data_IF_840447867033
#
_entry.id   IF_840447867033
#
_cell.length_a   1.000
_cell.length_b   1.000
_cell.length_c   1.000
_cell.angle_alpha   90.00
_cell.angle_beta   90.00
_cell.angle_gamma   90.00
#
_symmetry.space_group_name_H-M   'P 1'
#
loop_
_entity.id
_entity.type
_entity.pdbx_description
1 polymer ?
#
# COMPACT_ATOMS: atom_id res chain seq x y z
N UNK A 1 -17.04 24.60 -22.81
CA UNK A 1 -15.78 24.60 -21.59
C UNK A 1 -16.72 24.87 -20.31
N UNK A 2 -17.05 24.06 -19.68
CA UNK A 2 -18.05 24.06 -18.32
C UNK A 2 -17.72 22.99 -17.42
N UNK A 3 -16.75 22.01 -17.42
CA UNK A 3 -16.38 20.95 -16.27
C UNK A 3 -14.92 21.29 -15.80
N UNK A 4 -14.46 22.58 -15.67
CA UNK A 4 -13.42 22.67 -15.24
C UNK A 4 -13.68 23.23 -13.73
N UNK A 5 -14.60 23.86 -13.60
CA UNK A 5 -15.29 24.63 -11.71
C UNK A 5 -15.40 23.54 -10.63
N UNK A 6 -16.08 22.04 -11.16
CA UNK A 6 -16.90 21.34 -10.43
C UNK A 6 -15.34 20.61 -9.93
N UNK A 7 -14.30 20.12 -10.80
CA UNK A 7 -13.12 19.66 -10.50
C UNK A 7 -12.39 20.28 -9.49
N UNK A 8 -12.24 21.40 -9.77
CA UNK A 8 -11.59 22.63 -8.44
C UNK A 8 -12.34 22.50 -6.84
N UNK A 9 -13.67 22.49 -7.30
CA UNK A 9 -14.29 22.69 -5.83
C UNK A 9 -14.08 20.87 -5.08
N UNK A 10 -14.27 19.82 -6.03
CA UNK A 10 -13.76 18.93 -5.37
C UNK A 10 -12.43 18.46 -4.83
N UNK A 11 -11.61 19.47 -5.33
CA UNK A 11 -10.25 19.10 -4.95
C UNK A 11 -9.89 19.87 -3.58
N UNK A 12 -11.03 20.87 -3.41
CA UNK A 12 -10.58 21.57 -2.49
C UNK A 12 -11.27 20.85 -1.17
N UNK A 13 -12.48 20.51 -1.11
CA UNK A 13 -12.79 19.62 -0.26
C UNK A 13 -11.80 18.45 0.42
N UNK A 14 -11.41 18.11 -0.42
CA UNK A 14 -10.34 16.78 0.58
C UNK A 14 -8.75 17.29 0.74
N UNK A 15 -8.72 19.13 0.43
CA UNK A 15 -7.98 19.18 0.78
C UNK A 15 -8.06 19.77 2.25
N UNK A 16 -9.36 20.37 2.35
CA UNK A 16 -9.59 20.92 3.92
C UNK A 16 -9.55 19.77 4.72
N UNK A 17 -9.79 18.16 4.06
CA UNK A 17 -9.82 17.60 5.66
C UNK A 17 -8.31 16.87 6.18
N UNK A 18 -7.54 17.94 5.91
CA UNK A 18 -5.62 17.90 6.36
C UNK A 18 -5.01 18.33 7.54
N UNK A 19 -6.42 19.24 8.06
CA UNK A 19 -6.16 19.98 9.00
C UNK A 19 -6.61 19.91 10.68
N UNK A 20 -6.92 18.76 11.06
CA UNK A 20 -7.74 18.53 12.28
C UNK A 20 -6.23 18.21 12.40
N UNK A 21 -6.39 18.87 14.09
CA UNK A 21 -4.34 18.98 14.90
C UNK A 21 -4.74 18.07 15.94
N UNK A 22 -3.69 17.65 16.42
CA UNK A 22 -3.92 16.56 17.72
C UNK A 22 -4.23 17.08 19.01
N UNK A 23 -5.22 16.85 19.50
CA UNK A 23 -5.64 16.80 20.66
C UNK A 23 -5.72 16.36 21.59
N UNK A 24 -4.64 16.24 22.55
CA UNK A 24 -4.70 15.02 23.26
C UNK A 24 -5.40 15.98 24.64
N UNK A 25 -6.86 14.95 24.89
CA UNK A 25 -7.47 15.39 26.11
C UNK A 25 -7.44 14.51 27.24
N UNK A 26 -6.67 15.15 28.11
CA UNK A 26 -6.03 14.78 29.81
C UNK A 26 -7.91 14.51 30.37
N UNK A 27 -8.34 13.25 30.86
CA UNK A 27 -8.80 12.96 31.60
C UNK A 27 -8.73 12.26 32.70
N UNK A 28 -8.52 13.59 34.10
CA UNK A 28 -8.16 12.92 35.45
C UNK A 28 -9.73 12.59 36.18
N UNK A 29 -9.84 11.20 36.60
CA UNK A 29 -10.88 10.62 37.09
C UNK A 29 -11.05 9.83 38.00
N UNK A 30 -10.77 10.59 39.29
CA UNK A 30 -10.85 9.93 40.74
C UNK A 30 -11.02 8.54 41.31
N UNK A 31 -10.12 7.42 41.22
CA UNK A 31 -10.65 6.20 41.44
C UNK A 31 -11.13 6.10 42.90
N UNK A 32 -12.58 6.04 43.57
CA UNK A 32 -13.21 5.50 44.65
C UNK A 32 -13.52 3.53 44.60
N UNK A 33 -12.80 3.15 45.16
CA UNK A 33 -12.99 1.67 45.11
C UNK A 33 -13.62 1.55 46.33
N UNK A 34 -14.95 0.50 45.78
CA UNK A 34 -15.95 -0.13 46.67
C UNK A 34 -15.00 -1.32 47.50
N UNK A 35 -15.11 -1.06 48.67
CA UNK A 35 -15.11 -2.43 49.62
C UNK A 35 -15.62 -3.54 49.04
N UNK A 36 -15.33 -4.55 48.79
CA UNK A 36 -15.56 -5.93 48.98
C UNK A 36 -15.84 -6.87 49.53
N UNK A 37 -16.92 -7.04 50.41
CA UNK A 37 -17.15 -7.55 51.29
C UNK A 37 -17.56 -9.61 50.76
N UNK A 38 -17.27 -10.44 51.90
CA UNK A 38 -17.54 -11.60 51.32
C UNK A 38 -18.64 -12.63 50.81
N UNK A 39 -19.99 -11.17 51.20
CA UNK A 39 -21.72 -11.64 51.41
C UNK A 39 -21.96 -11.60 49.53
N UNK A 40 -20.91 -10.75 49.05
CA UNK A 40 -21.69 -9.87 47.57
C UNK A 40 -21.67 -10.83 46.27
N UNK A 41 -21.36 -12.26 46.55
CA UNK A 41 -21.47 -13.48 45.22
C UNK A 41 -21.94 -14.68 45.49
N UNK A 42 -24.01 -13.64 45.21
CA UNK A 42 -24.94 -14.74 45.14
C UNK A 42 -25.62 -14.07 43.67
N UNK A 43 -25.30 -14.57 42.44
CA UNK A 43 -26.37 -14.04 41.36
C UNK A 43 -26.64 -12.62 40.85
N UNK A 44 -25.33 -12.70 39.53
CA UNK A 44 -25.74 -11.29 38.23
C UNK A 44 -25.73 -12.44 37.45
N UNK A 45 -26.87 -12.37 36.51
CA UNK A 45 -27.36 -12.89 34.70
C UNK A 45 -26.21 -12.52 33.97
N UNK A 46 -25.79 -13.30 32.89
CA UNK A 46 -25.19 -12.66 31.56
C UNK A 46 -25.56 -11.18 31.50
N UNK A 47 -24.06 -10.72 30.54
CA UNK A 47 -23.80 -9.08 30.54
C UNK A 47 -24.51 -8.84 29.36
N UNK A 48 -26.20 -8.13 29.92
CA UNK A 48 -26.83 -7.36 28.86
C UNK A 48 -26.25 -6.45 27.76
N UNK A 49 -26.12 -7.19 27.00
CA UNK A 49 -25.49 -6.14 25.67
C UNK A 49 -26.40 -4.90 25.32
N UNK A 50 -26.37 -3.38 25.81
CA UNK A 50 -27.22 -2.66 26.25
C UNK A 50 -26.61 -1.71 24.46
N UNK A 51 -27.06 -2.30 23.49
CA UNK A 51 -27.58 -1.89 22.26
C UNK A 51 -28.72 -0.87 21.83
N UNK A 52 -28.83 0.28 22.02
CA UNK A 52 -30.04 0.93 21.82
C UNK A 52 -30.72 0.62 21.00
N UNK A 53 -32.06 -0.24 21.06
CA UNK A 53 -32.36 -0.89 19.94
C UNK A 53 -33.14 0.42 18.85
N UNK A 54 -32.63 -0.04 17.93
CA UNK A 54 -32.91 0.94 16.76
C UNK A 54 -31.99 2.16 15.98
N UNK A 55 -30.52 1.72 16.28
CA UNK A 55 -29.73 2.02 15.58
C UNK A 55 -28.90 1.15 14.13
N UNK A 56 -29.55 0.55 13.79
CA UNK A 56 -29.65 0.09 12.49
C UNK A 56 -29.36 1.06 11.20
N UNK A 57 -28.26 1.06 11.10
CA UNK A 57 -28.40 2.23 9.85
C UNK A 57 -29.01 1.64 8.30
N UNK A 58 -29.48 2.00 7.93
CA UNK A 58 -30.16 1.33 6.36
C UNK A 58 -29.46 1.59 5.52
N UNK A 59 -28.64 -0.23 5.99
CA UNK A 59 -27.62 -0.48 4.45
C UNK A 59 -28.20 -0.94 3.33
N UNK A 60 -28.31 -0.08 2.10
CA UNK A 60 -28.94 -0.78 0.92
C UNK A 60 -29.44 -2.75 0.80
N UNK A 61 -30.23 -2.37 1.00
CA UNK A 61 -30.99 -3.84 0.81
C UNK A 61 -30.25 -5.16 -0.03
N UNK A 62 -29.55 -4.02 -0.89
CA UNK A 62 -29.24 -5.00 -2.46
C UNK A 62 -27.05 -5.57 -2.40
N UNK A 63 -27.34 -4.10 -1.49
CA UNK A 63 -25.91 -4.28 -1.59
C UNK A 63 -25.63 -5.70 -0.08
N UNK A 64 -24.69 -6.47 -0.66
CA UNK A 64 -24.46 -7.99 -0.64
C UNK A 64 -22.97 -7.70 0.30
N UNK A 65 -22.09 -6.58 0.35
CA UNK A 65 -20.98 -6.64 1.28
C UNK A 65 -20.93 -4.63 1.02
N UNK A 66 -20.35 -4.78 2.53
CA UNK A 66 -20.44 -2.88 2.72
C UNK A 66 -18.87 -3.10 1.77
N UNK A 67 -18.97 -1.53 1.78
CA UNK A 67 -17.19 -1.29 1.13
C UNK A 67 -15.99 -1.00 2.45
N UNK A 68 -16.72 -1.50 3.76
CA UNK A 68 -15.70 -1.67 4.83
C UNK A 68 -15.60 -3.29 4.58
N UNK A 69 -16.62 -3.97 4.43
CA UNK A 69 -16.30 -5.51 4.41
C UNK A 69 -15.51 -5.97 2.96
N UNK A 70 -15.46 -5.00 2.04
CA UNK A 70 -14.41 -5.48 1.14
C UNK A 70 -13.22 -5.31 1.09
N UNK A 71 -11.94 -6.45 1.39
CA UNK A 71 -10.87 -6.30 1.63
C UNK A 71 -9.98 -5.33 0.52
N UNK A 72 -9.55 -4.30 0.87
CA UNK A 72 -8.76 -3.24 0.18
C UNK A 72 -7.78 -4.09 -0.73
N UNK A 73 -7.92 -3.52 -2.49
CA UNK A 73 -6.79 -4.60 -3.45
C UNK A 73 -5.24 -4.50 -2.80
N UNK A 74 -4.85 -3.68 -1.70
CA UNK A 74 -3.31 -3.51 -0.95
C UNK A 74 -3.10 -4.89 0.01
N UNK A 75 -4.48 -5.34 0.18
CA UNK A 75 -4.74 -6.11 1.40
C UNK A 75 -4.68 -7.46 0.72
N UNK A 76 -3.38 -8.33 -0.22
CA UNK A 76 -3.48 -9.62 -0.99
C UNK A 76 -2.63 -9.98 0.25
N UNK A 77 -2.52 -9.83 1.63
CA UNK A 77 -1.35 -10.24 2.72
C UNK A 77 -2.13 -10.89 3.22
N UNK A 78 -1.73 -12.62 2.83
CA UNK A 78 -2.20 -13.25 3.98
C UNK A 78 -2.37 -13.22 4.97
N UNK A 79 -3.31 -12.95 5.85
CA UNK A 79 -4.08 -12.57 6.94
C UNK A 79 -2.74 -13.33 8.53
N UNK A 80 -2.27 -14.44 8.11
CA UNK A 80 -1.58 -15.59 8.70
C UNK A 80 -0.23 -15.59 8.66
N UNK A 81 0.45 -14.23 7.45
CA UNK A 81 1.78 -13.96 7.72
C UNK A 81 2.16 -13.23 8.66
N UNK A 82 3.32 -13.23 8.95
CA UNK A 82 4.65 -12.86 10.02
C UNK A 82 5.31 -12.24 9.45
N UNK A 83 5.84 -12.47 8.66
CA UNK A 83 6.51 -11.27 7.68
C UNK A 83 5.94 -9.90 7.54
N UNK A 84 7.38 -9.13 7.46
CA UNK A 84 6.92 -7.60 7.11
C UNK A 84 6.75 -7.11 5.75
N UNK A 85 5.95 -6.40 4.86
CA UNK A 85 5.84 -5.84 3.91
C UNK A 85 7.02 -4.57 3.73
N UNK A 86 7.89 -5.11 2.93
CA UNK A 86 9.39 -4.05 2.97
C UNK A 86 8.58 -2.93 2.35
N UNK A 87 9.48 -1.62 2.51
CA UNK A 87 9.30 -0.77 1.88
C UNK A 87 9.72 -0.58 0.37
N UNK A 88 9.29 -0.20 -0.89
CA UNK A 88 9.71 -0.37 -2.20
C UNK A 88 9.23 0.86 -2.76
N UNK A 89 10.09 1.01 -4.22
CA UNK A 89 9.72 2.12 -4.90
C UNK A 89 9.56 1.60 -5.86
N UNK A 90 8.97 2.33 -7.14
CA UNK A 90 8.83 2.12 -8.55
C UNK A 90 9.34 3.49 -9.37
N UNK A 91 10.27 2.81 -9.68
CA UNK A 91 10.86 3.94 -11.10
C UNK A 91 10.87 4.01 -12.69
N UNK A 92 11.23 4.28 -13.69
CA UNK A 92 11.32 4.37 -14.78
C UNK A 92 12.30 4.67 -15.46
N UNK A 93 13.18 3.85 -16.21
CA UNK A 93 13.98 4.29 -16.92
C UNK A 93 14.06 4.33 -18.66
N UNK A 94 14.33 5.70 -18.35
CA UNK A 94 14.64 5.75 -20.61
C UNK A 94 15.77 5.86 -20.93
N UNK A 95 16.58 5.08 -21.65
CA UNK A 95 17.60 5.19 -22.44
C UNK A 95 17.91 6.38 -23.74
N UNK A 96 18.33 7.78 -23.52
CA UNK A 96 17.72 8.53 -24.03
C UNK A 96 19.95 9.02 -24.80
N UNK A 97 19.89 9.38 -25.94
CA UNK A 97 20.81 9.71 -26.90
C UNK A 97 20.95 11.16 -26.76
N UNK A 98 22.16 11.19 -27.62
CA UNK A 98 22.44 13.04 -27.98
C UNK A 98 21.30 13.55 -28.76
N UNK A 99 20.63 12.65 -30.06
CA UNK A 99 19.98 12.99 -30.26
C UNK A 99 18.47 13.33 -29.82
N UNK A 100 17.88 12.48 -29.25
CA UNK A 100 16.81 13.00 -28.20
C UNK A 100 16.99 14.16 -27.31
N UNK A 101 18.04 14.64 -26.94
CA UNK A 101 18.19 15.26 -26.06
C UNK A 101 18.21 16.60 -26.39
N UNK A 102 19.42 16.97 -27.68
CA UNK A 102 19.71 18.00 -28.20
C UNK A 102 18.87 18.61 -29.54
N UNK A 103 18.42 17.16 -30.69
CA UNK A 103 18.41 17.52 -31.81
C UNK A 103 16.43 17.52 -32.03
N UNK A 104 16.29 16.33 -30.71
CA UNK A 104 14.65 16.14 -30.87
C UNK A 104 13.88 15.43 -31.79
N UNK A 105 14.85 14.63 -32.52
CA UNK A 105 14.88 13.97 -33.77
C UNK A 105 14.02 12.65 -33.76
N UNK A 106 13.81 12.27 -32.33
CA UNK A 106 13.34 10.94 -31.74
C UNK A 106 12.26 10.82 -31.16
N UNK A 107 10.86 10.13 -31.54
CA UNK A 107 9.64 9.82 -31.14
C UNK A 107 9.85 9.86 -29.01
N UNK A 108 11.09 9.96 -28.49
CA UNK A 108 11.12 9.68 -27.38
C UNK A 108 10.66 11.08 -26.47
N UNK A 109 9.54 11.39 -25.40
CA UNK A 109 9.03 12.39 -24.93
C UNK A 109 9.45 11.99 -23.44
N UNK A 110 9.76 13.23 -22.27
CA UNK A 110 10.09 12.98 -21.11
C UNK A 110 9.15 12.13 -20.47
N UNK A 111 7.98 11.40 -20.39
CA UNK A 111 6.95 10.94 -20.36
C UNK A 111 7.45 9.38 -19.55
N UNK A 112 6.96 8.65 -18.69
CA UNK A 112 6.91 7.40 -18.72
C UNK A 112 6.51 6.41 -19.59
N UNK A 113 5.61 6.81 -20.35
CA UNK A 113 4.74 6.49 -21.53
C UNK A 113 5.84 6.10 -22.86
N UNK A 114 7.37 6.33 -22.44
CA UNK A 114 8.36 6.36 -23.26
C UNK A 114 9.74 5.55 -22.94
N UNK A 115 9.28 5.19 -21.59
CA UNK A 115 10.56 4.47 -20.24
C UNK A 115 10.55 2.90 -21.27
N UNK A 116 11.64 2.33 -21.30
CA UNK A 116 12.23 1.35 -21.43
C UNK A 116 11.49 -0.04 -20.42
N UNK A 117 12.37 0.25 -19.86
CA UNK A 117 12.56 -0.48 -18.00
C UNK A 117 11.93 0.07 -17.38
N UNK A 118 11.46 -0.51 -16.24
CA UNK A 118 10.99 -0.27 -14.71
C UNK A 118 12.35 -1.03 -14.08
N UNK A 119 12.30 0.22 -13.07
CA UNK A 119 13.57 -0.13 -11.97
C UNK A 119 12.63 -0.06 -10.98
N UNK A 120 12.03 -1.59 -9.68
CA UNK A 120 11.75 -1.91 -8.64
C UNK A 120 12.88 -1.99 -7.92
N UNK A 121 12.73 -0.59 -6.33
CA UNK A 121 14.39 -0.81 -5.39
C UNK A 121 13.17 -0.76 -4.27
N UNK A 122 13.71 -2.03 -3.43
CA UNK A 122 13.53 -2.93 -2.50
C UNK A 122 14.35 -2.65 -1.46
N UNK A 123 13.93 -1.89 -0.40
CA UNK A 123 14.52 -1.70 1.00
C UNK A 123 14.88 -3.28 1.93
N UNK A 124 16.01 -3.40 2.35
CA UNK A 124 15.98 -4.99 2.54
C UNK A 124 16.36 -4.92 4.26
N UNK A 125 16.29 -4.85 5.12
CA UNK A 125 17.08 -4.15 6.23
C UNK A 125 17.62 -5.10 7.38
N UNK A 126 18.89 -5.46 6.96
CA UNK A 126 19.37 -6.35 8.26
C UNK A 126 19.41 -7.68 7.49
N UNK A 127 19.45 -8.05 6.23
CA UNK A 127 19.43 -8.76 5.40
C UNK A 127 20.70 -8.83 4.43
N UNK A 128 20.77 -10.23 3.79
CA UNK A 128 22.03 -10.16 3.03
C UNK A 128 21.52 -10.52 1.68
N UNK A 129 22.06 -10.54 0.61
CA UNK A 129 21.94 -10.86 -0.83
C UNK A 129 21.75 -12.87 -0.57
N UNK A 130 22.12 -13.83 -0.06
CA UNK A 130 21.58 -14.79 0.19
C UNK A 130 20.47 -14.98 0.80
N UNK A 131 19.84 -14.95 1.59
CA UNK A 131 18.45 -14.88 2.45
C UNK A 131 17.46 -14.12 1.57
N UNK A 132 17.96 -13.77 0.79
CA UNK A 132 16.58 -13.07 -0.24
C UNK A 132 16.25 -13.87 -1.52
N UNK A 133 15.25 -14.15 -1.93
CA UNK A 133 14.86 -15.00 -3.22
C UNK A 133 13.61 -13.89 -3.98
N UNK A 134 13.82 -13.46 -5.20
CA UNK A 134 13.43 -12.86 -5.99
C UNK A 134 12.82 -14.22 -7.30
N UNK A 135 11.53 -13.78 -7.16
CA UNK A 135 10.42 -14.43 -8.27
C UNK A 135 9.67 -13.97 -8.93
N UNK A 136 10.48 -13.35 -10.64
CA UNK A 136 9.93 -11.99 -11.65
C UNK A 136 8.78 -13.23 -12.31
N UNK A 137 7.63 -12.92 -12.46
CA UNK A 137 6.63 -13.39 -13.48
C UNK A 137 6.23 -12.38 -14.78
N UNK A 138 5.84 -12.73 -15.62
CA UNK A 138 5.25 -11.93 -16.85
C UNK A 138 4.75 -9.77 -15.98
N UNK A 139 3.90 -10.31 -14.91
CA UNK A 139 3.10 -9.22 -14.64
C UNK A 139 2.95 -8.85 -12.82
N UNK A 140 4.10 -9.85 -12.19
CA UNK A 140 4.10 -9.90 -11.16
C UNK A 140 5.72 -9.81 -10.33
N UNK A 141 5.94 -9.47 -9.17
CA UNK A 141 7.29 -9.66 -8.70
C UNK A 141 6.69 -9.96 -7.29
N UNK A 142 7.52 -11.40 -6.35
CA UNK A 142 7.74 -12.05 -5.23
C UNK A 142 9.20 -12.01 -4.93
N UNK A 143 9.34 -11.20 -3.61
CA UNK A 143 10.37 -10.91 -2.96
C UNK A 143 9.94 -11.67 -1.51
N UNK A 144 10.95 -12.75 -1.02
CA UNK A 144 10.56 -13.12 0.67
C UNK A 144 11.70 -13.12 0.66
N UNK A 145 12.11 -13.40 2.13
CA UNK A 145 12.67 -13.57 3.09
C UNK A 145 12.05 -14.33 4.24
N UNK A 146 12.97 -14.92 5.13
CA UNK A 146 13.29 -15.39 6.45
C UNK A 146 12.21 -14.21 7.07
N UNK A 147 12.22 -13.21 7.06
CA UNK A 147 11.15 -11.99 7.95
C UNK A 147 10.75 -10.64 6.76
N UNK A 148 10.83 -10.73 5.86
CA UNK A 148 10.21 -9.62 4.37
C UNK A 148 9.55 -10.70 3.76
N UNK A 149 8.41 -10.06 3.31
CA UNK A 149 7.66 -10.75 2.03
C UNK A 149 6.63 -9.22 1.33
N UNK A 150 6.88 -9.03 -0.22
CA UNK A 150 6.62 -8.73 -1.06
C UNK A 150 5.98 -9.09 -2.35
N UNK A 151 4.67 -9.18 -2.25
CA UNK A 151 3.83 -9.93 -3.47
C UNK A 151 3.42 -8.60 -4.12
N UNK A 152 4.09 -8.24 -5.53
CA UNK A 152 3.89 -6.43 -5.75
C UNK A 152 3.36 -7.22 -7.41
N UNK A 153 2.04 -7.26 -8.14
CA UNK A 153 1.28 -6.54 -9.16
C UNK A 153 2.37 -5.32 -9.78
N UNK A 154 2.89 -5.99 -11.15
CA UNK A 154 3.57 -4.99 -11.71
C UNK A 154 2.64 -3.68 -12.87
N UNK A 155 2.32 -2.69 -12.71
CA UNK A 155 1.82 -1.96 -13.61
C UNK A 155 1.72 -2.24 -15.44
N UNK A 156 2.87 -2.75 -15.34
CA UNK A 156 3.30 -3.14 -16.98
C UNK A 156 3.60 -4.71 -16.99
N UNK A 157 3.54 -5.28 -17.77
CA UNK A 157 4.14 -6.85 -18.51
C UNK A 157 5.76 -6.04 -19.10
N UNK A 158 6.30 -6.94 -18.45
CA UNK A 158 7.77 -7.16 -18.19
C UNK A 158 8.63 -8.58 -19.08
N UNK A 159 9.76 -8.30 -19.65
CA UNK A 159 10.22 -9.45 -20.24
C UNK A 159 10.96 -10.17 -18.69
N UNK A 160 10.51 -10.75 -17.78
CA UNK A 160 11.52 -11.48 -16.94
C UNK A 160 12.71 -11.95 -16.67
N UNK A 161 13.01 -12.48 -18.12
CA UNK A 161 14.20 -13.38 -18.61
C UNK A 161 15.22 -12.22 -18.80
N UNK A 162 15.01 -10.96 -19.10
CA UNK A 162 15.75 -10.22 -19.49
C UNK A 162 15.97 -9.18 -17.94
N UNK A 163 15.36 -9.50 -16.91
CA UNK A 163 15.74 -8.57 -16.25
C UNK A 163 17.22 -8.91 -15.10
N UNK A 164 17.68 -7.63 -14.93
CA UNK A 164 18.69 -7.83 -13.87
C UNK A 164 18.31 -7.11 -12.65
N UNK A 165 19.27 -7.82 -11.72
CA UNK A 165 18.91 -7.43 -10.45
C UNK A 165 20.42 -7.04 -9.76
N UNK A 166 20.23 -6.02 -8.76
CA UNK A 166 21.81 -5.81 -8.15
C UNK A 166 21.38 -5.30 -6.74
N UNK A 167 22.43 -5.74 -6.02
CA UNK A 167 21.97 -5.79 -4.43
C UNK A 167 23.43 -4.38 -4.37
N UNK A 168 23.11 -3.47 -3.38
CA UNK A 168 23.28 -2.98 -2.58
C UNK A 168 23.51 -3.10 -1.15
N UNK A 169 24.98 -3.35 -0.75
CA UNK A 169 25.23 -3.90 0.94
C UNK A 169 25.15 -2.88 1.84
N UNK A 170 25.51 -1.57 1.37
CA UNK A 170 25.49 -0.65 2.12
C UNK A 170 24.29 0.25 1.91
N UNK A 171 23.34 0.33 1.60
CA UNK A 171 21.94 0.50 1.42
C UNK A 171 21.32 -0.43 2.30
N UNK A 172 21.91 -1.72 2.06
CA UNK A 172 20.75 -2.68 2.33
C UNK A 172 19.70 -3.05 1.42
N UNK A 173 19.92 -2.26 -0.56
CA UNK A 173 18.93 -2.49 -0.91
C UNK A 173 18.72 -3.33 -2.25
N UNK A 174 17.93 -3.95 -2.70
CA UNK A 174 17.89 -4.82 -3.84
C UNK A 174 17.19 -3.92 -5.20
N UNK A 175 17.86 -3.68 -6.08
CA UNK A 175 17.42 -2.72 -7.40
C UNK A 175 17.38 -3.75 -8.70
N UNK A 176 15.89 -4.19 -8.99
CA UNK A 176 15.31 -4.57 -9.96
C UNK A 176 15.32 -4.28 -11.23
N UNK A 177 16.22 -4.30 -12.60
CA UNK A 177 15.79 -3.66 -13.59
C UNK A 177 15.04 -4.41 -14.13
N UNK A 178 13.70 -4.30 -14.89
CA UNK A 178 12.93 -4.94 -15.69
C UNK A 178 12.77 -4.40 -16.94
N UNK A 179 12.91 -4.82 -17.99
CA UNK A 179 12.26 -4.48 -19.61
C UNK A 179 11.11 -4.58 -19.59
N UNK A 180 10.06 -3.54 -20.04
CA UNK A 180 8.68 -3.22 -20.14
C UNK A 180 8.64 -4.00 -21.64
N UNK A 181 7.46 -4.73 -21.24
CA UNK A 181 6.90 -4.92 -22.61
C UNK A 181 5.59 -3.89 -23.01
N UNK A 182 5.40 -3.65 -24.22
CA UNK A 182 4.58 -2.45 -24.84
C UNK A 182 4.05 -3.58 -26.18
N UNK A 183 2.84 -3.38 -26.18
CA UNK A 183 1.88 -4.06 -27.07
C UNK A 183 1.77 -2.67 -28.09
N UNK A 184 2.62 -3.12 -29.05
CA UNK A 184 2.68 -2.00 -30.51
C UNK A 184 1.17 -2.10 -30.95
N UNK A 185 0.10 -1.25 -30.91
CA UNK A 185 -0.76 -0.78 -31.22
C UNK A 185 -0.91 -0.80 -33.06
#
# INVERSE_FOLDING_TARGET
MEGGMAEILALSDLLANCNDSDDYQEHDDVRQTPMITPASMTGHSAPVVDRPIGQIKPVDSKAIWLPEEVPSDDEDDDTFDTRRRPTFEILYKQSVMTEDVFLGLSDKDPSSAHCEAMVVRVDCPKHRLEDIELDVKKQKLLLHSSTLKLSLYLPYPVRYQDGQAQWDAVKQTLSIRLPIIRDEW
#
